data_IF_888494678249
#
_entry.id   IF_888494678249
#
_cell.length_a   1.000
_cell.length_b   1.000
_cell.length_c   1.000
_cell.angle_alpha   90.00
_cell.angle_beta   90.00
_cell.angle_gamma   90.00
#
_symmetry.space_group_name_H-M   'P 1'
#
loop_
_entity.id
_entity.type
_entity.pdbx_description
1 polymer ?
#
# COMPACT_ATOMS: atom_id res chain seq x y z
N UNK A 1 -18.15 1.86 -6.30
CA UNK A 1 -17.66 2.82 -7.26
C UNK A 1 -18.23 4.24 -7.64
N UNK A 2 -19.42 4.60 -7.17
CA UNK A 2 -19.17 6.12 -6.46
C UNK A 2 -19.30 6.89 -5.48
N UNK A 3 -18.86 6.19 -4.87
CA UNK A 3 -18.44 6.72 -3.41
C UNK A 3 -16.35 6.99 -3.28
N UNK A 4 -15.95 5.83 -4.12
CA UNK A 4 -14.42 5.84 -3.82
C UNK A 4 -14.61 7.11 -5.32
N UNK A 5 -14.66 7.15 -5.98
CA UNK A 5 -14.70 8.52 -6.81
C UNK A 5 -15.04 9.65 -6.27
N UNK A 6 -15.83 10.09 -5.67
CA UNK A 6 -15.58 11.40 -4.90
C UNK A 6 -14.77 11.32 -3.82
N UNK A 7 -14.18 10.12 -3.05
CA UNK A 7 -12.98 10.55 -2.49
C UNK A 7 -11.61 10.40 -3.01
N UNK A 8 -11.38 9.98 -3.89
CA UNK A 8 -10.46 9.98 -5.03
C UNK A 8 -10.58 12.15 -5.19
N UNK A 9 -11.47 12.24 -5.98
CA UNK A 9 -11.80 13.45 -6.16
C UNK A 9 -11.29 14.53 -5.27
N UNK A 10 -11.88 14.35 -4.20
CA UNK A 10 -11.74 15.23 -2.35
C UNK A 10 -10.77 15.41 -2.11
N UNK A 11 -9.97 14.30 -2.19
CA UNK A 11 -8.38 14.09 -2.18
C UNK A 11 -7.29 15.14 -3.26
N UNK A 12 -7.31 14.96 -4.37
CA UNK A 12 -6.84 15.85 -5.53
C UNK A 12 -7.47 17.43 -5.09
N UNK A 13 -8.74 17.55 -4.90
CA UNK A 13 -9.00 18.92 -4.29
C UNK A 13 -8.62 19.73 -3.27
N UNK A 14 -8.39 18.64 -2.33
CA UNK A 14 -7.88 19.39 -0.62
C UNK A 14 -6.18 19.21 -1.23
N UNK A 15 -5.48 18.56 -2.00
CA UNK A 15 -4.44 18.88 -2.62
C UNK A 15 -3.76 20.40 -3.25
N UNK A 16 -5.01 19.99 -3.99
CA UNK A 16 -4.46 21.86 -4.54
C UNK A 16 -4.97 22.64 -4.15
N UNK A 17 -6.24 22.58 -2.99
CA UNK A 17 -6.20 23.82 -2.27
C UNK A 17 -4.91 24.50 -1.13
N UNK A 18 -4.12 22.56 -0.78
CA UNK A 18 -3.39 23.19 0.22
C UNK A 18 -2.10 23.71 -0.08
N UNK A 19 -1.91 23.42 -1.38
CA UNK A 19 -1.11 23.80 -2.67
C UNK A 19 -0.71 25.26 -2.58
N UNK A 20 -2.57 25.98 -2.73
CA UNK A 20 -2.37 27.12 -2.73
C UNK A 20 -2.73 28.09 -1.61
N UNK A 21 -3.36 27.81 -0.78
CA UNK A 21 -3.51 27.81 1.12
C UNK A 21 -2.78 28.33 1.65
N UNK A 22 -1.44 27.59 1.50
CA UNK A 22 -0.02 27.20 2.25
C UNK A 22 0.87 28.00 1.50
N UNK A 23 0.95 28.47 0.53
CA UNK A 23 2.19 29.67 0.19
C UNK A 23 2.98 29.83 1.19
N UNK A 24 4.02 30.03 0.90
CA UNK A 24 4.91 30.24 1.88
C UNK A 24 5.02 29.73 3.00
N UNK A 25 4.70 28.12 3.66
CA UNK A 25 4.97 27.42 4.50
C UNK A 25 6.07 26.69 4.20
N UNK A 26 6.53 26.03 5.50
CA UNK A 26 7.64 24.82 5.06
C UNK A 26 6.72 23.79 4.66
N UNK A 27 5.74 23.50 5.50
CA UNK A 27 5.04 22.36 5.71
C UNK A 27 4.07 22.11 4.03
N UNK A 28 4.19 22.79 3.26
CA UNK A 28 3.35 23.17 2.35
C UNK A 28 3.29 21.84 1.33
N UNK A 29 4.60 21.43 0.57
CA UNK A 29 4.83 20.48 -0.45
C UNK A 29 3.90 19.09 0.45
N UNK A 30 4.79 19.14 1.93
CA UNK A 30 4.25 17.85 2.24
C UNK A 30 2.93 17.52 2.29
N UNK A 31 2.12 18.57 2.91
CA UNK A 31 0.57 18.62 2.94
C UNK A 31 -0.13 18.32 1.43
N UNK A 32 0.58 19.10 0.52
CA UNK A 32 -0.43 18.43 -0.69
C UNK A 32 -0.20 17.11 -1.03
N UNK A 33 1.21 16.99 -0.98
CA UNK A 33 1.87 15.80 -1.44
C UNK A 33 0.95 14.38 -1.20
N UNK A 34 0.55 14.31 0.19
CA UNK A 34 -0.12 13.32 1.18
C UNK A 34 -1.58 13.23 0.25
N UNK A 35 -2.91 13.69 0.18
CA UNK A 35 -3.29 13.48 -0.24
C UNK A 35 -3.34 13.29 -2.00
N UNK A 36 -2.74 13.61 -2.32
CA UNK A 36 -2.51 12.99 -3.90
C UNK A 36 -2.30 11.68 -4.01
N UNK A 37 -0.72 11.13 -3.08
CA UNK A 37 -0.13 9.79 -3.20
C UNK A 37 -1.67 9.16 -2.40
N UNK A 38 -2.61 9.84 -0.97
CA UNK A 38 -3.84 8.29 -0.92
C UNK A 38 -4.27 8.58 -2.24
N UNK A 39 -5.12 9.22 -3.02
CA UNK A 39 -5.93 9.38 -4.08
C UNK A 39 -4.82 7.90 -5.40
N UNK A 40 -3.25 8.30 -5.29
CA UNK A 40 -3.02 7.26 -6.21
C UNK A 40 -3.17 6.01 -5.58
N UNK A 41 -2.79 5.68 -4.42
CA UNK A 41 -2.65 4.52 -3.95
C UNK A 41 -4.11 3.71 -3.87
N UNK A 42 -5.20 4.59 -3.24
CA UNK A 42 -6.77 4.06 -3.67
C UNK A 42 -7.15 3.64 -5.04
N UNK A 43 -6.63 4.26 -5.84
CA UNK A 43 -6.81 3.71 -7.11
C UNK A 43 -6.02 2.18 -7.83
N UNK A 44 -4.72 2.36 -7.27
CA UNK A 44 -4.09 1.43 -7.62
C UNK A 44 -4.38 0.38 -7.05
N UNK A 45 -4.85 0.01 -5.60
CA UNK A 45 -5.23 -0.53 -4.95
C UNK A 45 -6.66 -1.57 -5.29
N UNK A 46 -7.27 -0.07 -5.93
CA UNK A 46 -9.08 -0.89 -6.63
C UNK A 46 -8.72 -1.25 -7.55
N UNK A 47 -7.73 -0.57 -8.87
CA UNK A 47 -7.46 -1.42 -10.03
C UNK A 47 -6.73 -2.81 -9.59
N UNK A 48 -5.96 -3.00 -9.46
CA UNK A 48 -5.20 -4.61 -8.66
C UNK A 48 -6.46 -5.54 -8.14
N UNK A 49 -7.11 -5.16 -6.91
CA UNK A 49 -8.01 -5.87 -6.51
C UNK A 49 -8.87 -6.15 -7.54
N UNK A 50 -9.60 -5.27 -8.11
CA UNK A 50 -10.66 -5.90 -9.24
C UNK A 50 -9.79 -6.99 -10.11
N UNK A 51 -8.63 -6.18 -10.93
CA UNK A 51 -8.25 -7.45 -11.53
C UNK A 51 -7.77 -8.95 -10.97
N UNK A 52 -7.14 -8.77 -9.35
CA UNK A 52 -7.39 -9.87 -9.18
C UNK A 52 -8.42 -10.71 -8.85
N UNK A 53 -9.48 -10.32 -8.36
CA UNK A 53 -11.31 -10.79 -8.13
C UNK A 53 -11.49 -11.38 -9.67
N UNK A 54 -11.19 -10.96 -10.73
CA UNK A 54 -11.76 -11.29 -12.22
C UNK A 54 -11.46 -12.32 -12.45
N UNK A 55 -9.64 -12.47 -12.09
CA UNK A 55 -8.44 -12.97 -13.00
C UNK A 55 -7.85 -14.23 -11.74
N UNK A 56 -8.40 -14.65 -11.05
CA UNK A 56 -7.97 -15.89 -9.68
C UNK A 56 -8.80 -16.31 -9.31
N UNK A 57 -8.93 -17.69 -8.68
CA UNK A 57 -9.69 -18.50 -8.83
C UNK A 57 -10.04 -18.19 -6.87
N UNK A 58 -11.00 -18.39 -6.04
CA UNK A 58 -11.02 -18.17 -4.53
C UNK A 58 -10.38 -18.01 -3.59
N UNK A 59 -9.83 -19.66 -4.15
CA UNK A 59 -8.41 -19.99 -3.13
C UNK A 59 -7.15 -18.67 -2.87
N UNK A 60 -6.78 -18.86 -4.71
CA UNK A 60 -5.66 -17.87 -4.85
C UNK A 60 -5.66 -16.46 -4.46
N UNK A 61 -7.25 -16.03 -4.71
CA UNK A 61 -7.55 -14.64 -4.04
C UNK A 61 -7.48 -14.56 -2.78
N UNK A 62 -8.04 -15.36 -1.92
CA UNK A 62 -7.91 -15.60 -0.72
C UNK A 62 -6.22 -15.30 0.35
N UNK A 63 -5.48 -16.11 -0.40
CA UNK A 63 -4.21 -16.48 0.09
C UNK A 63 -3.51 -15.23 -0.43
N UNK A 64 -3.78 -14.30 -1.20
CA UNK A 64 -3.04 -13.16 -1.78
C UNK A 64 -3.20 -11.78 -0.97
N UNK A 65 -4.17 -11.96 -0.58
CA UNK A 65 -5.47 -10.53 0.31
C UNK A 65 -5.37 -10.58 1.70
N UNK A 66 -5.96 -12.27 2.10
CA UNK A 66 -5.74 -11.93 3.72
C UNK A 66 -4.73 -11.38 4.77
N UNK A 67 -3.47 -11.81 4.43
CA UNK A 67 -2.41 -11.22 5.32
C UNK A 67 -2.77 -9.90 5.60
N UNK A 68 -2.44 -9.21 4.29
CA UNK A 68 -2.74 -7.36 4.29
C UNK A 68 -4.54 -7.33 5.02
N UNK A 69 -5.48 -8.17 5.04
CA UNK A 69 -7.00 -7.82 5.41
C UNK A 69 -6.65 -8.05 7.00
N UNK A 70 -5.94 -9.37 7.30
CA UNK A 70 -5.99 -9.50 8.85
C UNK A 70 -4.92 -8.33 9.76
N UNK A 71 -4.05 -7.57 8.88
CA UNK A 71 -2.94 -6.46 9.56
C UNK A 71 -4.22 -5.26 9.27
N UNK A 72 -4.86 -5.14 8.46
CA UNK A 72 -5.71 -3.96 8.35
C UNK A 72 -7.02 -3.62 9.02
N UNK A 73 -7.41 -5.24 9.63
CA UNK A 73 -8.51 -4.93 10.66
C UNK A 73 -8.26 -5.05 11.79
N UNK A 74 -6.76 -6.08 11.97
CA UNK A 74 -6.04 -5.53 13.41
C UNK A 74 -5.70 -3.76 13.25
N UNK A 75 -5.46 -2.93 12.79
CA UNK A 75 -5.31 -1.42 12.76
C UNK A 75 -6.22 -1.00 13.20
N UNK A 76 -7.69 -1.05 12.70
CA UNK A 76 -8.90 -0.47 13.22
C UNK A 76 -9.17 -1.19 14.67
N UNK A 77 -9.15 -2.13 14.94
CA UNK A 77 -8.95 -2.57 16.37
C UNK A 77 -8.00 -2.07 17.32
N UNK A 78 -6.61 -2.22 17.16
CA UNK A 78 -5.65 -1.52 17.83
C UNK A 78 -6.20 -0.13 18.01
N UNK A 79 -6.05 0.56 16.92
CA UNK A 79 -6.43 1.97 16.95
C UNK A 79 -7.78 2.79 17.53
N UNK A 80 -9.35 1.75 17.38
CA UNK A 80 -10.01 1.74 18.22
C UNK A 80 -9.99 1.58 20.34
N UNK A 81 -8.90 0.46 20.71
CA UNK A 81 -8.65 0.37 21.88
C UNK A 81 -7.85 1.67 22.16
N UNK A 82 -7.02 2.22 21.79
CA UNK A 82 -6.16 2.80 21.91
C UNK A 82 -6.78 4.84 22.35
N UNK A 83 -8.02 4.70 21.06
CA UNK A 83 -9.12 5.52 20.95
C UNK A 83 -9.76 5.78 22.24
N UNK A 84 -9.91 4.62 23.34
CA UNK A 84 -11.32 4.48 24.62
C UNK A 84 -12.08 3.88 23.69
N UNK A 85 -12.45 3.91 22.59
CA UNK A 85 -13.58 2.98 22.14
C UNK A 85 -13.09 1.15 22.65
N UNK A 86 -14.73 1.24 22.70
CA UNK A 86 -15.14 -0.90 22.86
C UNK A 86 -15.19 -1.21 21.62
N UNK A 87 -13.99 -1.49 21.65
CA UNK A 87 -14.59 -2.90 20.43
C UNK A 87 -15.88 -4.21 20.79
N UNK A 88 -16.61 -4.28 20.33
CA UNK A 88 -17.60 -5.35 20.23
C UNK A 88 -17.30 -6.73 19.48
N UNK A 89 -16.98 -6.61 17.97
CA UNK A 89 -16.73 -8.12 17.56
C UNK A 89 -15.84 -7.65 16.59
N UNK A 90 -14.43 -8.77 16.16
CA UNK A 90 -14.03 -8.47 14.94
C UNK A 90 -13.86 -9.64 14.23
N UNK A 91 -14.09 -9.70 12.59
CA UNK A 91 -14.12 -10.20 11.74
C UNK A 91 -12.40 -10.08 10.81
N UNK A 92 -11.66 -10.76 11.39
CA UNK A 92 -10.33 -10.18 11.09
C UNK A 92 -10.28 -10.72 8.93
N UNK A 93 -10.51 -11.74 8.62
CA UNK A 93 -11.11 -12.15 7.18
C UNK A 93 -12.25 -13.15 6.94
N UNK A 94 -12.86 -12.52 6.19
CA UNK A 94 -14.08 -13.22 5.50
C UNK A 94 -14.98 -12.79 4.48
N UNK A 95 -14.17 -13.80 3.20
CA UNK A 95 -14.95 -13.14 1.62
C UNK A 95 -16.04 -13.53 1.77
N UNK A 96 -17.12 -12.13 1.85
CA UNK A 96 -18.44 -12.43 1.29
C UNK A 96 -18.76 -12.24 -0.02
N UNK A 97 -20.25 -12.79 -0.74
CA UNK A 97 -20.55 -12.35 -1.89
C UNK A 97 -20.54 -10.69 -2.59
N UNK A 98 -20.61 -9.92 -1.56
CA UNK A 98 -20.32 -8.40 -1.43
C UNK A 98 -18.87 -8.22 -1.73
N UNK A 99 -17.94 -8.63 -1.42
CA UNK A 99 -16.60 -8.44 -1.88
C UNK A 99 -15.76 -7.41 -0.01
N UNK A 100 -17.17 -7.69 0.70
CA UNK A 100 -16.26 -7.25 2.24
C UNK A 100 -15.54 -8.68 2.36
N UNK A 101 -13.74 -7.77 3.32
CA UNK A 101 -12.97 -9.00 3.16
C UNK A 101 -13.05 -9.22 4.96
N UNK A 102 -13.48 -8.17 5.82
CA UNK A 102 -13.21 -7.95 7.21
C UNK A 102 -14.07 -6.97 7.20
N UNK A 103 -14.34 -7.28 9.08
CA UNK A 103 -14.76 -5.87 9.80
C UNK A 103 -14.41 -5.70 11.36
N UNK A 104 -14.24 -4.44 11.67
CA UNK A 104 -14.07 -4.69 13.22
C UNK A 104 -15.14 -3.77 13.14
N UNK A 105 -16.37 -4.05 14.54
CA UNK A 105 -17.15 -3.21 15.51
C UNK A 105 -16.98 -2.75 16.43
N UNK A 106 -17.61 -1.38 16.76
CA UNK A 106 -16.63 -1.00 18.04
C UNK A 106 -17.72 0.08 18.62
N UNK A 107 -17.86 0.53 19.72
CA UNK A 107 -18.90 1.59 19.96
C UNK A 107 -18.12 2.76 20.86
N UNK A 108 -18.31 3.96 20.52
CA UNK A 108 -17.76 5.20 21.32
C UNK A 108 -18.45 6.23 21.75
N UNK A 109 -17.99 7.07 22.94
CA UNK A 109 -18.89 7.38 23.67
C UNK A 109 -19.01 8.73 22.56
N UNK A 110 -20.27 9.52 22.65
CA UNK A 110 -20.99 10.38 22.01
C UNK A 110 -20.71 11.96 22.66
N UNK A 111 -19.19 12.47 22.34
CA UNK A 111 -18.28 13.35 22.78
C UNK A 111 -17.50 14.09 21.82
N UNK A 112 -17.45 15.17 21.89
CA UNK A 112 -16.39 16.38 21.07
C UNK A 112 -15.12 15.43 20.39
N UNK A 113 -14.86 14.45 21.01
CA UNK A 113 -13.65 13.79 20.34
C UNK A 113 -14.07 12.63 19.58
N UNK A 114 -15.14 11.93 19.61
CA UNK A 114 -15.40 11.34 18.48
C UNK A 114 -15.19 11.05 16.80
N UNK A 115 -14.73 12.67 16.74
CA UNK A 115 -14.35 12.97 15.11
C UNK A 115 -12.81 12.84 15.31
N UNK A 116 -12.24 13.21 16.32
CA UNK A 116 -10.72 12.35 16.58
C UNK A 116 -10.57 10.83 16.22
N UNK A 117 -11.60 10.76 17.14
CA UNK A 117 -10.93 8.92 16.95
C UNK A 117 -11.79 8.52 15.94
N UNK A 118 -12.68 8.56 15.25
CA UNK A 118 -13.26 8.29 13.84
C UNK A 118 -11.79 8.26 12.88
N UNK A 119 -11.51 9.87 12.61
CA UNK A 119 -10.12 10.03 11.94
C UNK A 119 -8.99 9.44 12.40
N UNK A 120 -8.70 8.83 13.34
CA UNK A 120 -7.81 7.97 13.66
C UNK A 120 -7.68 6.38 13.59
N UNK A 121 -8.76 6.30 13.94
CA UNK A 121 -9.10 4.86 13.31
C UNK A 121 -9.47 4.44 12.38
N UNK A 122 -9.95 5.45 11.29
CA UNK A 122 -10.14 5.37 9.85
C UNK A 122 -8.59 5.22 8.82
N UNK A 123 -7.70 6.28 9.02
CA UNK A 123 -6.48 5.97 9.13
C UNK A 123 -5.51 5.06 9.77
N UNK A 124 -5.87 4.39 10.30
CA UNK A 124 -5.37 3.12 10.94
C UNK A 124 -4.44 1.97 10.33
N UNK A 125 -5.13 1.45 8.86
CA UNK A 125 -4.76 0.42 8.35
C UNK A 125 -3.79 1.15 7.55
N UNK A 126 -4.05 2.25 6.71
CA UNK A 126 -2.85 2.74 6.19
C UNK A 126 -1.58 3.26 7.24
N UNK A 127 -1.23 3.17 8.64
CA UNK A 127 -0.13 3.62 9.68
C UNK A 127 0.19 1.79 9.95
N UNK A 128 -0.83 0.80 10.60
CA UNK A 128 -0.54 -0.04 10.70
C UNK A 128 0.34 -1.23 9.40
N UNK A 129 -0.40 -0.96 8.57
CA UNK A 129 0.37 -1.98 6.68
C UNK A 129 1.06 -1.24 6.90
N UNK A 130 1.37 0.18 6.58
CA UNK A 130 2.01 0.82 6.18
C UNK A 130 3.84 0.98 6.90
N UNK A 131 3.62 0.80 8.44
CA UNK A 131 4.76 0.65 9.05
C UNK A 131 5.94 -0.67 8.81
N UNK A 132 4.75 -1.55 8.99
CA UNK A 132 5.14 -3.15 9.00
C UNK A 132 5.51 -3.24 7.24
N UNK A 133 5.13 -2.59 6.78
CA UNK A 133 5.66 -2.66 5.15
C UNK A 133 7.09 -1.96 5.00
N UNK A 134 7.89 -0.68 6.04
CA UNK A 134 8.87 -0.73 5.86
C UNK A 134 9.61 -0.93 6.70
N UNK A 135 9.39 -2.05 7.45
CA UNK A 135 9.54 -2.67 8.74
C UNK A 135 10.47 -3.90 8.05
N UNK A 136 9.59 -4.87 6.92
CA UNK A 136 10.34 -5.34 6.08
C UNK A 136 10.64 -5.81 4.78
N UNK A 137 10.50 -4.13 4.31
CA UNK A 137 11.83 -3.81 3.56
C UNK A 137 13.15 -3.24 4.00
N UNK A 138 12.98 -2.92 4.96
CA UNK A 138 14.45 -2.68 6.33
C UNK A 138 14.89 -4.02 6.73
N UNK A 139 14.08 -5.13 7.09
CA UNK A 139 14.42 -6.52 6.97
C UNK A 139 15.29 -6.98 6.26
N UNK A 140 14.55 -7.25 5.05
CA UNK A 140 15.03 -8.09 4.14
C UNK A 140 16.60 -6.82 3.36
N UNK A 141 16.28 -5.78 3.36
CA UNK A 141 17.57 -5.12 3.12
C UNK A 141 18.83 -5.69 4.64
N UNK A 142 18.77 -5.45 5.79
CA UNK A 142 19.51 -5.76 7.08
C UNK A 142 20.05 -6.87 6.42
N UNK A 143 19.14 -8.03 6.30
CA UNK A 143 19.99 -9.41 5.36
C UNK A 143 20.45 -9.24 4.64
N UNK A 144 20.29 -8.57 3.70
CA UNK A 144 21.28 -8.88 2.21
C UNK A 144 22.27 -7.64 2.87
N UNK A 145 22.88 -7.46 4.06
CA UNK A 145 24.10 -6.17 4.22
C UNK A 145 23.89 -4.71 3.20
N UNK A 146 21.96 -4.77 2.76
CA UNK A 146 21.71 -3.37 2.31
C UNK A 146 21.57 -1.67 3.39
N UNK A 147 21.43 -0.99 2.63
CA UNK A 147 21.32 0.18 3.12
C UNK A 147 19.40 0.34 3.43
N UNK A 148 19.58 0.42 4.89
CA UNK A 148 18.40 0.84 5.22
C UNK A 148 17.58 1.79 4.95
N UNK A 149 16.12 1.82 4.34
CA UNK A 149 15.38 2.92 4.20
C UNK A 149 14.81 3.69 5.41
N UNK A 150 14.88 4.98 5.26
CA UNK A 150 15.02 6.11 6.22
C UNK A 150 14.26 7.19 5.73
N UNK A 151 13.71 8.16 6.62
CA UNK A 151 13.01 9.12 6.24
C UNK A 151 13.70 10.28 5.32
N UNK A 152 15.80 10.01 5.16
CA UNK A 152 15.97 10.73 4.35
C UNK A 152 15.90 10.49 3.22
N UNK A 153 15.74 9.69 2.16
CA UNK A 153 14.94 9.31 1.14
C UNK A 153 13.98 10.17 0.52
N UNK A 154 13.16 10.72 1.52
CA UNK A 154 12.47 11.50 0.86
C UNK A 154 12.29 12.49 0.60
N UNK A 155 12.26 13.41 -0.54
CA UNK A 155 12.33 14.65 -0.84
C UNK A 155 11.50 14.73 -1.93
N UNK A 156 10.10 16.00 -1.12
CA UNK A 156 9.36 16.90 -2.06
C UNK A 156 9.54 17.99 -1.96
N UNK A 157 10.91 18.51 -2.46
CA UNK A 157 11.32 19.55 -3.40
C UNK A 157 10.75 19.98 -4.78
N UNK A 158 10.65 18.89 -5.25
CA UNK A 158 10.24 18.94 -7.11
C UNK A 158 9.61 17.66 -7.15
N UNK A 159 8.84 16.98 -8.16
CA UNK A 159 8.34 16.12 -8.95
C UNK A 159 9.46 15.11 -9.47
N UNK A 160 10.10 15.55 -9.77
CA UNK A 160 11.67 14.75 -10.07
C UNK A 160 11.97 14.55 -9.02
N UNK A 161 12.27 15.05 -7.82
CA UNK A 161 12.84 14.13 -6.22
C UNK A 161 11.92 13.66 -6.10
N UNK A 162 10.51 13.40 -5.75
CA UNK A 162 9.59 12.57 -5.50
C UNK A 162 9.52 11.13 -6.27
N UNK A 163 9.81 11.17 -7.94
CA UNK A 163 9.67 10.23 -8.40
C UNK A 163 11.32 9.54 -8.19
N UNK A 164 12.32 10.04 -8.34
CA UNK A 164 13.74 9.88 -7.37
C UNK A 164 13.25 8.45 -6.40
N UNK A 165 12.72 9.41 -5.58
CA UNK A 165 12.46 8.81 -3.74
C UNK A 165 12.04 7.54 -4.56
N UNK A 166 10.71 7.13 -5.65
CA UNK A 166 9.80 6.20 -5.92
C UNK A 166 11.19 4.69 -6.55
N UNK A 167 11.85 5.40 -7.42
CA UNK A 167 12.02 4.65 -8.36
C UNK A 167 13.47 4.01 -7.51
N UNK A 168 13.91 4.78 -6.24
CA UNK A 168 14.74 3.88 -5.47
C UNK A 168 14.16 3.05 -4.12
N UNK A 169 13.07 3.48 -4.03
CA UNK A 169 11.87 2.27 -3.88
C UNK A 169 11.94 1.00 -4.33
N UNK A 170 11.24 1.53 -5.32
CA UNK A 170 11.09 0.37 -6.04
C UNK A 170 12.11 -0.32 -6.51
N UNK A 171 13.17 -0.05 -6.91
CA UNK A 171 14.82 -0.54 -6.81
C UNK A 171 15.01 -1.42 -5.57
N UNK A 172 15.12 -1.23 -4.77
CA UNK A 172 15.33 -1.72 -3.32
C UNK A 172 14.32 -2.58 -3.09
N UNK A 173 13.17 -2.54 -3.42
CA UNK A 173 11.91 -3.85 -3.76
C UNK A 173 12.63 -5.42 -4.78
N UNK A 174 12.44 -4.57 -6.08
CA UNK A 174 13.78 -5.33 -7.39
C UNK A 174 15.06 -6.22 -6.75
N UNK A 175 15.85 -5.13 -5.87
CA UNK A 175 17.13 -6.00 -5.52
C UNK A 175 16.67 -6.99 -5.18
N UNK A 176 15.93 -7.49 -3.72
CA UNK A 176 15.53 -8.56 -2.95
C UNK A 176 15.63 -9.87 -4.38
N UNK A 177 14.82 -9.63 -5.39
CA UNK A 177 14.56 -10.70 -6.16
C UNK A 177 15.67 -11.06 -6.65
N UNK A 178 16.79 -10.55 -6.87
CA UNK A 178 18.30 -10.48 -7.47
C UNK A 178 19.10 -10.97 -6.59
N UNK A 179 18.81 -10.61 -5.24
CA UNK A 179 19.68 -11.03 -4.02
C UNK A 179 19.22 -12.40 -3.44
N UNK A 180 17.71 -13.10 -3.39
CA UNK A 180 17.05 -13.88 -2.93
C UNK A 180 17.39 -15.11 -3.86
N UNK A 181 18.90 -15.88 -3.17
CA UNK A 181 19.40 -17.11 -3.81
C UNK A 181 17.85 -18.30 -3.67
N UNK A 182 17.09 -18.22 -4.05
CA UNK A 182 15.32 -18.77 -3.55
C UNK A 182 15.03 -18.65 -1.75
N UNK A 183 16.16 -18.16 -1.11
CA UNK A 183 16.27 -18.33 0.13
C UNK A 183 14.38 -18.18 0.78
N UNK A 184 13.94 -19.06 1.37
CA UNK A 184 12.63 -19.12 1.60
C UNK A 184 12.09 -17.92 2.03
N UNK A 185 12.90 -17.42 3.32
CA UNK A 185 12.60 -16.23 4.11
C UNK A 185 12.63 -14.91 3.36
N UNK A 186 13.66 -14.75 2.74
CA UNK A 186 13.26 -13.77 1.29
C UNK A 186 11.61 -13.71 0.78
N UNK A 187 11.91 -14.73 0.19
CA UNK A 187 10.48 -15.48 -0.56
C UNK A 187 9.10 -15.01 0.75
N UNK A 188 9.39 -15.07 1.93
CA UNK A 188 7.73 -14.74 2.63
C UNK A 188 8.12 -13.82 2.52
N UNK A 189 9.15 -13.02 2.92
CA UNK A 189 9.07 -11.24 3.06
C UNK A 189 8.82 -11.04 1.96
N UNK A 190 9.18 -11.09 0.59
CA UNK A 190 8.20 -10.51 -0.63
C UNK A 190 6.88 -10.91 -1.06
N UNK A 191 6.28 -12.05 -0.14
CA UNK A 191 4.82 -12.06 -0.33
C UNK A 191 4.39 -11.36 0.82
N UNK A 192 4.95 -11.22 2.06
CA UNK A 192 4.34 -10.32 2.98
C UNK A 192 3.97 -8.69 2.40
N UNK A 193 4.92 -8.64 1.85
CA UNK A 193 4.99 -7.17 1.14
C UNK A 193 4.10 -7.15 0.36
N UNK A 194 4.01 -7.89 -0.61
CA UNK A 194 2.69 -7.65 -1.74
C UNK A 194 1.24 -7.53 -1.11
N UNK A 195 1.11 -8.81 -0.10
CA UNK A 195 -0.10 -8.82 0.70
C UNK A 195 -0.06 -7.64 1.53
N UNK A 196 0.42 -7.00 2.00
CA UNK A 196 0.41 -5.91 2.92
C UNK A 196 0.20 -5.12 1.96
N UNK A 197 0.91 -4.38 1.02
CA UNK A 197 0.90 -3.21 -0.22
C UNK A 197 -0.43 -3.51 0.16
N UNK A 198 -1.46 -4.44 -0.93
CA UNK A 198 -2.56 -4.74 -1.11
C UNK A 198 -3.63 -3.94 0.34
N UNK A 199 -3.32 -4.52 1.57
CA UNK A 199 -3.98 -4.12 2.69
C UNK A 199 -3.60 -2.60 3.43
N UNK A 200 -2.80 -2.17 2.90
CA UNK A 200 -2.15 -0.61 3.21
C UNK A 200 -3.59 0.71 2.88
N UNK A 201 -4.00 0.37 1.85
CA UNK A 201 -4.67 1.67 1.24
C UNK A 201 -6.18 1.64 1.80
N UNK A 202 -6.52 2.46 2.49
CA UNK A 202 -7.71 2.39 3.12
C UNK A 202 -9.02 2.89 2.44
N UNK A 203 -10.23 1.83 2.77
CA UNK A 203 -11.37 2.10 1.88
C UNK A 203 -12.31 3.18 1.93
N UNK A 204 -13.41 3.30 1.24
CA UNK A 204 -14.29 4.27 1.24
C UNK A 204 -14.85 3.93 2.57
N UNK A 205 -15.17 3.04 2.98
CA UNK A 205 -16.35 2.45 4.47
C UNK A 205 -15.37 3.06 5.23
N UNK A 206 -14.09 3.09 5.34
CA UNK A 206 -12.58 3.32 6.86
C UNK A 206 -13.15 5.24 6.77
N UNK A 207 -13.08 5.61 5.39
CA UNK A 207 -13.45 7.13 5.72
C UNK A 207 -14.95 7.44 5.57
N UNK A 208 -15.86 7.25 4.97
CA UNK A 208 -17.43 6.94 5.60
C UNK A 208 -16.93 7.66 7.07
N UNK A 209 -16.95 6.17 8.01
CA UNK A 209 -17.08 7.20 9.64
C UNK A 209 -16.31 8.32 9.42
N UNK A 210 -15.61 8.82 9.26
CA UNK A 210 -14.56 9.76 9.24
C UNK A 210 -15.38 11.00 9.08
N UNK A 211 -15.67 10.92 7.64
CA UNK A 211 -16.30 12.27 7.11
C UNK A 211 -17.78 12.61 7.57
N UNK A 212 -18.53 11.50 7.66
CA UNK A 212 -20.43 10.95 8.65
C UNK A 212 -20.08 11.83 9.94
N UNK A 213 -18.89 11.24 10.88
CA UNK A 213 -19.19 11.79 12.11
C UNK A 213 -18.82 13.85 11.69
N UNK A 214 -17.69 13.57 10.90
CA UNK A 214 -17.38 15.39 10.65
C UNK A 214 -18.59 15.77 10.18
N UNK A 215 -19.38 15.94 9.74
CA UNK A 215 -20.61 16.77 9.41
C UNK A 215 -21.39 16.11 10.70
N UNK A 216 -21.70 15.52 11.15
CA UNK A 216 -22.31 15.17 12.40
C UNK A 216 -22.32 15.85 13.92
N UNK A 217 -21.11 15.93 13.88
CA UNK A 217 -20.82 16.49 15.14
C UNK A 217 -19.32 18.09 14.82
N UNK A 218 -20.23 19.26 14.58
CA UNK A 218 -19.51 20.39 13.96
C UNK A 218 -18.36 20.84 14.93
N UNK A 219 -18.88 20.75 16.29
CA UNK A 219 -17.38 21.29 17.37
C UNK A 219 -16.41 20.35 17.28
N UNK A 220 -16.22 18.90 17.29
CA UNK A 220 -15.62 18.21 16.76
C UNK A 220 -14.63 18.63 15.78
N UNK A 221 -15.42 18.41 14.68
CA UNK A 221 -14.50 19.29 13.19
C UNK A 221 -13.82 20.23 13.54
N UNK A 222 -14.22 21.85 14.34
CA UNK A 222 -13.76 22.59 14.76
C UNK A 222 -12.50 22.56 15.44
N UNK A 223 -12.69 21.47 16.43
CA UNK A 223 -11.28 20.92 16.93
C UNK A 223 -10.34 19.94 16.64
N UNK A 224 -10.81 19.44 15.88
CA UNK A 224 -9.75 19.31 14.79
C UNK A 224 -8.77 19.87 13.65
N UNK A 225 -10.00 20.97 12.88
CA UNK A 225 -9.21 21.68 11.82
C UNK A 225 -8.66 22.92 12.79
N UNK A 226 -8.90 22.96 13.98
CA UNK A 226 -8.05 24.06 15.08
C UNK A 226 -6.93 23.16 15.41
N UNK A 227 -6.87 21.99 15.08
CA UNK A 227 -5.32 20.71 15.67
C UNK A 227 -4.33 20.87 14.64
N UNK A 228 -4.91 20.92 13.37
CA UNK A 228 -4.43 21.03 12.15
C UNK A 228 -4.07 22.53 12.01
N UNK A 229 -4.56 23.82 12.19
CA UNK A 229 -4.58 24.84 12.07
C UNK A 229 -2.99 24.93 13.11
N UNK A 230 -2.61 24.18 14.27
CA UNK A 230 -1.92 24.69 15.49
C UNK A 230 -0.65 23.79 14.87
N UNK A 231 -0.72 22.43 14.13
CA UNK A 231 0.34 21.90 13.65
C UNK A 231 0.88 22.61 12.83
N UNK A 232 0.61 23.56 11.42
CA UNK A 232 0.82 24.09 10.73
C UNK A 232 1.60 25.81 11.35
N UNK A 233 0.64 26.58 11.83
CA UNK A 233 1.27 27.57 12.74
C UNK A 233 2.68 26.90 13.65
N UNK A 234 2.62 26.23 14.32
CA UNK A 234 3.83 25.64 15.01
C UNK A 234 4.95 24.93 14.42
N UNK A 235 4.91 24.63 13.06
CA UNK A 235 5.19 24.21 11.90
C UNK A 235 6.58 25.15 11.19
N UNK A 236 6.18 26.29 11.53
CA UNK A 236 7.25 27.47 11.02
C UNK A 236 8.13 28.04 11.77
N UNK A 237 8.07 27.36 13.41
CA UNK A 237 9.21 27.94 14.51
C UNK A 237 10.22 26.73 14.44
N UNK A 238 11.47 27.18 13.85
CA UNK A 238 12.63 26.16 14.20
C UNK A 238 13.12 24.83 14.87
N UNK A 239 12.68 25.14 16.23
CA UNK A 239 12.57 24.35 17.17
C UNK A 239 11.44 22.82 16.60
N UNK A 240 10.27 23.55 16.76
CA UNK A 240 9.33 22.71 16.22
C UNK A 240 9.00 22.04 14.56
N UNK A 241 9.35 22.46 13.85
CA UNK A 241 9.23 23.03 12.50
C UNK A 241 10.22 21.25 12.13
N UNK A 242 11.37 21.15 12.72
CA UNK A 242 12.11 20.11 12.85
C UNK A 242 11.21 18.86 12.83
N UNK A 243 10.66 18.31 14.23
CA UNK A 243 9.74 17.41 14.57
C UNK A 243 8.79 17.27 13.80
N UNK A 244 7.88 18.20 13.35
CA UNK A 244 6.82 18.32 12.53
C UNK A 244 7.04 17.92 11.35
N UNK A 245 8.38 18.38 10.68
CA UNK A 245 9.03 17.98 9.76
C UNK A 245 9.20 16.50 8.92
N UNK A 246 9.67 15.96 10.38
CA UNK A 246 9.98 14.76 10.27
C UNK A 246 8.76 13.76 10.21
N UNK A 247 8.07 14.32 11.83
CA UNK A 247 6.41 13.09 11.08
C UNK A 247 6.04 13.55 9.99
N UNK A 248 5.99 14.27 8.87
CA UNK A 248 5.68 14.30 7.78
C UNK A 248 6.43 13.60 6.93
N UNK A 249 7.79 13.28 6.94
CA UNK A 249 8.39 12.51 6.39
C UNK A 249 8.14 11.19 6.68
N UNK A 250 7.89 11.12 7.43
CA UNK A 250 7.71 9.61 8.13
C UNK A 250 6.52 9.54 7.01
N UNK A 251 5.07 9.93 7.55
CA UNK A 251 4.19 9.78 6.91
C UNK A 251 4.14 9.22 5.45
N UNK A 252 5.14 9.98 4.71
CA UNK A 252 5.60 10.17 3.15
C UNK A 252 6.04 9.22 2.65
N UNK A 253 6.97 8.99 3.82
CA UNK A 253 7.67 7.65 3.27
C UNK A 253 6.93 6.26 3.29
N UNK A 254 5.82 6.19 4.28
CA UNK A 254 5.36 4.89 4.37
C UNK A 254 3.86 5.16 3.10
N UNK A 255 3.81 6.15 2.40
CA UNK A 255 2.61 6.69 1.72
C UNK A 255 3.68 6.30 0.00
N UNK A 256 5.31 6.23 0.16
CA UNK A 256 5.89 6.41 -1.17
C UNK A 256 6.21 4.86 -1.10
N UNK A 257 6.20 4.15 0.58
CA UNK A 257 6.69 2.77 0.39
C UNK A 257 5.20 2.18 -0.35
N UNK A 258 4.19 2.09 0.25
CA UNK A 258 3.09 1.76 -0.16
C UNK A 258 2.48 1.90 -1.63
N UNK A 259 2.70 3.06 -2.45
CA UNK A 259 2.62 3.20 -3.68
C UNK A 259 3.61 3.06 -4.54
N UNK A 260 4.60 2.43 -3.99
CA UNK A 260 6.01 1.66 -5.00
C UNK A 260 5.73 0.55 -5.01
N UNK A 261 5.51 0.13 -3.88
CA UNK A 261 4.61 -1.61 -3.90
C UNK A 261 4.19 -2.19 -4.99
N UNK A 262 2.40 -1.18 -4.48
CA UNK A 262 1.64 -1.63 -5.36
C UNK A 262 2.04 -1.29 -7.28
N UNK A 263 2.80 -0.38 -7.10
CA UNK A 263 3.38 -0.28 -8.59
C UNK A 263 4.11 -1.37 -8.87
N UNK A 264 5.53 -1.89 -8.23
CA UNK A 264 6.00 -2.78 -8.23
C UNK A 264 5.23 -4.23 -8.56
N UNK A 265 4.09 -4.43 -7.71
CA UNK A 265 3.57 -5.90 -7.98
C UNK A 265 2.66 -5.58 -9.13
N UNK A 266 2.32 -4.79 -10.08
CA UNK A 266 1.65 -4.72 -11.32
C UNK A 266 2.21 -5.72 -12.22
N UNK A 267 3.65 -5.94 -12.83
CA UNK A 267 3.98 -6.95 -13.18
C UNK A 267 3.83 -8.03 -12.88
N UNK A 268 4.46 -8.43 -11.79
CA UNK A 268 4.35 -9.91 -10.67
C UNK A 268 2.90 -10.10 -10.72
N UNK A 269 1.77 -9.66 -9.97
CA UNK A 269 0.48 -10.29 -10.35
C UNK A 269 -0.05 -10.61 -11.92
N UNK A 270 0.64 -9.39 -13.05
CA UNK A 270 0.17 -10.20 -14.07
C UNK A 270 0.64 -11.48 -14.41
N UNK A 271 2.21 -11.45 -14.25
CA UNK A 271 2.95 -12.52 -14.88
C UNK A 271 2.12 -13.70 -13.51
N UNK A 272 1.91 -13.34 -12.53
CA UNK A 272 1.34 -14.51 -11.57
C UNK A 272 0.01 -15.46 -12.33
N UNK A 273 -0.82 -13.93 -12.38
CA UNK A 273 -2.08 -14.61 -13.06
C UNK A 273 -1.99 -15.23 -14.20
N UNK A 274 -1.42 -14.66 -15.39
CA UNK A 274 -1.00 -15.56 -16.41
C UNK A 274 -0.11 -17.09 -16.29
N UNK A 275 0.96 -16.73 -15.43
CA UNK A 275 1.11 -18.12 -14.97
C UNK A 275 0.22 -19.19 -14.13
N UNK A 276 -1.30 -18.64 -13.50
CA UNK A 276 -2.09 -19.62 -12.91
C UNK A 276 -3.09 -20.27 -14.19
N UNK A 277 -3.45 -19.24 -15.26
CA UNK A 277 -4.30 -19.58 -16.18
C UNK A 277 -3.88 -21.16 -16.77
N UNK A 278 -2.44 -21.15 -16.77
CA UNK A 278 -1.33 -22.17 -17.62
C UNK A 278 -2.14 -23.71 -17.02
N UNK A 279 -2.42 -24.92 -17.66
CA UNK A 279 -2.33 -26.01 -17.65
C UNK A 279 -1.49 -26.49 -16.66
N UNK A 280 -1.66 -27.71 -16.11
CA UNK A 280 -0.51 -28.51 -14.73
C UNK A 280 0.56 -28.85 -16.16
N UNK A 281 0.34 -29.34 -16.71
CA UNK A 281 1.82 -29.76 -17.40
C UNK A 281 2.73 -28.75 -18.66
N UNK A 282 1.83 -27.13 -18.63
CA UNK A 282 2.48 -26.01 -19.25
C UNK A 282 3.04 -25.05 -18.35
N UNK A 283 2.68 -25.31 -16.80
CA UNK A 283 2.93 -24.84 -15.74
C UNK A 283 4.04 -25.80 -15.35
N UNK A 284 4.56 -26.70 -15.01
CA UNK A 284 5.46 -27.60 -15.31
C UNK A 284 7.08 -26.95 -15.87
N UNK A 285 6.28 -27.34 -17.51
CA UNK A 285 7.45 -26.77 -18.56
C UNK A 285 8.14 -25.04 -17.89
N UNK A 286 6.60 -24.12 -17.92
CA UNK A 286 7.37 -23.07 -17.27
C UNK A 286 8.53 -22.75 -16.17
N UNK A 287 8.24 -23.72 -14.89
CA UNK A 287 8.93 -23.98 -14.02
C UNK A 287 10.72 -24.66 -14.31
N UNK A 288 10.49 -25.97 -15.15
CA UNK A 288 11.38 -26.77 -15.29
C UNK A 288 12.51 -25.99 -16.41
N UNK A 289 12.18 -25.34 -17.50
CA UNK A 289 13.24 -24.92 -18.12
C UNK A 289 13.70 -23.73 -17.70
N UNK A 290 13.32 -22.24 -17.11
CA UNK A 290 14.06 -21.63 -16.24
C UNK A 290 14.84 -22.27 -15.27
N UNK A 291 14.47 -23.52 -14.38
CA UNK A 291 15.68 -23.67 -13.65
C UNK A 291 16.74 -24.63 -14.12
N UNK A 292 16.39 -25.36 -14.86
CA UNK A 292 17.16 -25.74 -16.07
C UNK A 292 18.33 -24.51 -16.61
N UNK A 293 17.98 -23.91 -16.83
CA UNK A 293 18.88 -22.42 -17.20
C UNK A 293 19.83 -21.81 -15.86
N UNK A 294 19.32 -21.98 -14.63
CA UNK A 294 19.61 -21.44 -13.75
C UNK A 294 20.69 -22.04 -13.27
N UNK A 295 20.37 -23.61 -13.39
CA UNK A 295 21.58 -24.73 -12.70
C UNK A 295 22.89 -24.46 -14.12
N UNK A 296 22.52 -24.58 -15.37
CA UNK A 296 23.62 -24.40 -16.17
C UNK A 296 24.48 -23.12 -16.26
N UNK A 297 23.70 -22.25 -16.42
CA UNK A 297 24.34 -20.77 -16.32
C UNK A 297 24.80 -19.74 -14.71
N UNK A 298 23.94 -20.23 -14.23
CA UNK A 298 23.93 -20.14 -12.34
C UNK A 298 23.68 -18.07 -12.66
N UNK A 299 22.92 -17.50 -13.59
CA UNK A 299 22.61 -16.39 -13.86
C UNK A 299 21.47 -16.25 -14.04
N UNK A 300 20.95 -15.31 -12.86
CA UNK A 300 18.98 -15.15 -12.42
C UNK A 300 18.51 -14.25 -13.34
N UNK A 301 19.08 -13.42 -14.03
CA UNK A 301 18.90 -12.34 -15.01
C UNK A 301 18.52 -13.12 -16.65
N UNK A 302 19.07 -14.35 -16.74
CA UNK A 302 18.84 -15.02 -18.01
C UNK A 302 17.85 -15.97 -17.31
N UNK A 303 17.82 -16.52 -16.33
CA UNK A 303 16.64 -17.58 -15.61
C UNK A 303 15.47 -17.01 -15.55
N UNK A 304 15.68 -15.35 -15.10
CA UNK A 304 14.15 -14.77 -15.55
C UNK A 304 13.56 -14.77 -16.80
N UNK A 305 14.43 -14.00 -18.12
CA UNK A 305 13.94 -14.28 -19.26
C UNK A 305 13.85 -15.30 -19.84
N UNK A 306 14.32 -16.66 -19.44
CA UNK A 306 14.08 -17.53 -19.77
C UNK A 306 12.46 -17.74 -19.30
N UNK A 307 11.98 -17.67 -18.24
CA UNK A 307 10.80 -18.16 -17.30
C UNK A 307 9.72 -17.07 -18.31
N UNK A 308 10.25 -15.85 -18.46
CA UNK A 308 9.30 -14.98 -19.51
C UNK A 308 9.48 -15.47 -20.56
N UNK A 309 10.01 -15.79 -21.47
CA UNK A 309 10.19 -16.56 -22.60
C UNK A 309 9.12 -17.80 -22.58
N UNK A 310 9.23 -18.58 -21.70
CA UNK A 310 8.38 -19.80 -21.78
C UNK A 310 6.71 -19.82 -21.20
N UNK A 311 6.68 -18.57 -20.49
CA UNK A 311 5.27 -18.42 -20.05
C UNK A 311 4.76 -17.76 -21.21
N UNK A 312 5.04 -17.03 -21.62
CA UNK A 312 4.95 -15.96 -22.76
C UNK A 312 4.51 -17.18 -24.11
N UNK A 313 5.49 -17.99 -24.83
CA UNK A 313 5.49 -19.26 -25.37
C UNK A 313 4.33 -19.86 -25.71
N UNK A 314 4.22 -20.45 -24.35
CA UNK A 314 2.74 -21.84 -23.87
C UNK A 314 1.75 -21.11 -23.60
N UNK A 315 1.98 -19.61 -23.33
CA UNK A 315 0.05 -19.35 -23.44
C UNK A 315 -0.25 -18.34 -24.64
N UNK A 316 0.92 -18.17 -25.08
CA UNK A 316 0.18 -17.61 -26.48
C UNK A 316 0.75 -18.52 -27.74
N UNK A 317 0.71 -19.98 -27.62
CA UNK A 317 1.37 -20.56 -28.53
C UNK A 317 0.29 -20.53 -29.95
N UNK A 318 -0.72 -20.07 -29.91
CA UNK A 318 -1.42 -19.76 -31.11
C UNK A 318 -0.84 -18.80 -31.88
N UNK A 319 -0.08 -17.81 -31.33
CA UNK A 319 0.86 -16.68 -32.26
C UNK A 319 1.90 -17.83 -33.14
N UNK A 320 2.42 -18.61 -32.54
CA UNK A 320 3.48 -19.48 -32.54
C UNK A 320 3.66 -20.34 -33.85
N UNK A 321 2.25 -21.51 -33.16
CA UNK A 321 1.98 -22.40 -33.80
C UNK A 321 0.71 -22.16 -35.33
N UNK A 322 1.37 -21.79 -36.25
CA UNK A 322 0.53 -21.36 -37.33
C UNK A 322 -0.64 -22.54 -36.97
N UNK A 323 -2.52 -21.85 -37.41
CA UNK A 323 -3.40 -23.09 -37.54
C UNK A 323 -2.88 -23.67 -39.37
N UNK A 324 -2.55 -25.38 -38.84
CA UNK A 324 -2.77 -26.07 -40.12
C UNK A 324 -4.02 -26.25 -40.81
#
# INVERSE_FOLDING_TARGET
MRSRFFIISGFILLSMASWYLLEGFILRNYVALIPILFSIQILLNDFIEMYLFIRLNSLWFKILIAPGTILHELSHAVAAKITGCKVIGISLFHLDARGNLGSVEYTQSRDGFSVLRNFIVGFAPFFGCGIMLVALLNLAQSYHHGEILTVSIVNCQSVESILRSIALIIQRFYQQFLLSSLNPITILILYLQVCLGLGAAPSSVDFKGTFSSAVRHPVGTLILLFLFASVFYLGEYPLTSRYISLLFKWILLILLVSVSLLTASIPLIYLGTKFMELSLLKKFFTLAIPLLVHLSINNTALTLLAFLITLFTLRYSWIFLRPR
#
